data_IF_311929717240
#
_entry.id   IF_311929717240
#
_cell.length_a   1.000
_cell.length_b   1.000
_cell.length_c   1.000
_cell.angle_alpha   90.00
_cell.angle_beta   90.00
_cell.angle_gamma   90.00
#
_symmetry.space_group_name_H-M   'P 1'
#
loop_
_entity.id
_entity.type
_entity.pdbx_description
1 polymer ?
#
# COMPACT_ATOMS: atom_id res chain seq x y z
N UNK A 1 -37.87 -15.41 33.13
CA UNK A 1 -38.29 -15.35 32.12
C UNK A 1 -38.90 -14.10 31.28
N UNK A 2 -37.60 -13.64 30.30
CA UNK A 2 -37.69 -12.51 29.39
C UNK A 2 -37.04 -13.56 27.65
N UNK A 3 -37.82 -13.93 27.14
CA UNK A 3 -36.99 -13.62 25.45
C UNK A 3 -37.62 -12.21 25.31
N UNK A 4 -36.86 -11.39 25.08
CA UNK A 4 -37.46 -10.69 23.67
C UNK A 4 -36.85 -10.63 22.51
N UNK A 5 -37.83 -10.69 21.49
CA UNK A 5 -36.95 -11.19 20.49
C UNK A 5 -36.67 -9.72 19.83
N UNK A 6 -35.10 -9.91 19.45
CA UNK A 6 -34.52 -8.46 18.39
C UNK A 6 -35.14 -8.37 17.40
N UNK A 7 -36.47 -7.55 16.86
CA UNK A 7 -37.00 -7.10 15.89
C UNK A 7 -36.28 -6.33 14.97
N UNK A 8 -35.62 -6.69 14.09
CA UNK A 8 -34.82 -6.10 12.94
C UNK A 8 -36.17 -5.21 12.19
N UNK A 9 -36.08 -3.89 12.58
CA UNK A 9 -36.69 -2.73 11.91
C UNK A 9 -36.90 -2.56 10.70
N UNK A 10 -35.71 -2.50 10.04
CA UNK A 10 -35.34 -2.20 8.92
C UNK A 10 -35.23 -3.42 7.92
N UNK A 11 -35.61 -4.75 8.29
CA UNK A 11 -34.97 -5.65 6.96
C UNK A 11 -36.01 -4.84 5.72
N UNK A 12 -35.37 -5.79 4.67
CA UNK A 12 -36.00 -5.22 3.48
C UNK A 12 -37.48 -6.26 3.29
N UNK A 13 -37.95 -7.06 3.76
CA UNK A 13 -38.83 -7.61 4.32
C UNK A 13 -39.99 -6.74 4.73
N UNK A 14 -39.34 -6.17 5.91
CA UNK A 14 -40.48 -5.50 7.03
C UNK A 14 -40.59 -3.55 5.85
N UNK A 15 -39.50 -3.54 5.49
CA UNK A 15 -39.44 -1.97 4.41
C UNK A 15 -40.40 -2.18 3.66
N UNK A 16 -40.26 -3.53 3.34
CA UNK A 16 -40.92 -3.22 1.13
C UNK A 16 -40.17 -2.71 0.89
N UNK A 17 -38.77 -2.81 0.19
CA UNK A 17 -38.23 -2.60 -0.71
C UNK A 17 -38.05 -2.83 -1.87
N UNK A 18 -38.15 -2.46 -3.10
CA UNK A 18 -38.14 -3.18 -4.54
C UNK A 18 -36.98 -1.93 -4.85
N UNK A 19 -36.65 -2.98 -6.33
CA UNK A 19 -36.05 -2.45 -6.99
C UNK A 19 -36.15 -2.69 -8.75
N UNK A 20 -35.94 -1.31 -9.68
CA UNK A 20 -36.38 -1.35 -10.92
C UNK A 20 -35.27 -0.66 -11.33
N UNK A 21 -34.82 -1.18 -12.63
CA UNK A 21 -33.81 -0.91 -13.11
C UNK A 21 -34.06 -0.22 -14.27
N UNK A 22 -32.80 0.52 -14.89
CA UNK A 22 -32.75 1.83 -15.79
C UNK A 22 -32.05 1.77 -16.64
N UNK A 23 -31.94 1.15 -18.23
CA UNK A 23 -30.76 1.31 -19.34
C UNK A 23 -30.72 -0.58 -19.18
N UNK A 24 -29.36 -1.12 -20.07
CA UNK A 24 -29.01 -2.06 -19.86
C UNK A 24 -29.94 -3.50 -20.01
N UNK A 25 -29.33 -4.23 -20.25
CA UNK A 25 -30.09 -5.49 -20.09
C UNK A 25 -31.21 -5.93 -19.48
N UNK A 26 -31.51 -5.41 -18.36
CA UNK A 26 -32.69 -5.19 -17.38
C UNK A 26 -33.42 -4.18 -17.04
N UNK A 27 -33.25 -3.48 -17.92
CA UNK A 27 -34.44 -2.16 -18.18
C UNK A 27 -35.69 -2.34 -18.21
N UNK A 28 -36.37 -1.57 -17.70
CA UNK A 28 -37.98 -1.70 -17.23
C UNK A 28 -38.44 -2.61 -16.02
N UNK A 29 -37.27 -3.63 -15.84
CA UNK A 29 -37.39 -4.81 -15.13
C UNK A 29 -37.74 -4.66 -13.82
N UNK A 30 -38.86 -4.62 -12.74
CA UNK A 30 -38.84 -4.55 -11.78
C UNK A 30 -38.89 -5.69 -10.83
N UNK A 31 -38.48 -5.64 -9.83
CA UNK A 31 -38.15 -6.94 -8.66
C UNK A 31 -38.96 -6.19 -7.20
N UNK A 32 -39.10 -7.07 -6.36
CA UNK A 32 -40.22 -6.77 -4.93
C UNK A 32 -39.77 -8.35 -4.11
N UNK A 33 -39.42 -9.11 -5.10
CA UNK A 33 -39.26 -10.30 -3.78
C UNK A 33 -37.92 -9.88 -3.13
N UNK A 34 -37.96 -10.26 -1.90
CA UNK A 34 -36.78 -9.68 -0.94
C UNK A 34 -35.46 -10.36 -1.45
N UNK A 35 -35.33 -12.02 -1.79
CA UNK A 35 -34.13 -12.30 -2.21
C UNK A 35 -33.32 -12.29 -3.62
N UNK A 36 -33.91 -11.50 -4.62
CA UNK A 36 -33.63 -11.03 -5.40
C UNK A 36 -33.09 -9.61 -5.19
N UNK A 37 -34.32 -8.50 -4.26
CA UNK A 37 -33.83 -7.64 -4.06
C UNK A 37 -32.88 -7.84 -3.20
N UNK A 38 -32.24 -8.45 -2.03
CA UNK A 38 -31.19 -8.67 -1.27
C UNK A 38 -29.90 -9.20 -2.57
N UNK A 39 -30.07 -9.50 -3.31
CA UNK A 39 -29.08 -10.15 -4.29
C UNK A 39 -28.64 -8.88 -5.17
N UNK A 40 -29.42 -8.21 -5.48
CA UNK A 40 -29.05 -7.03 -6.13
C UNK A 40 -28.62 -5.95 -5.62
N UNK A 41 -29.20 -5.65 -4.07
CA UNK A 41 -28.66 -5.00 -3.52
C UNK A 41 -27.10 -5.51 -2.97
N UNK A 42 -26.57 -6.12 -2.76
CA UNK A 42 -25.47 -6.64 -2.85
C UNK A 42 -24.41 -6.41 -3.72
N UNK A 43 -24.96 -6.76 -4.67
CA UNK A 43 -24.39 -6.25 -6.38
C UNK A 43 -23.90 -4.93 -6.35
N UNK A 44 -24.74 -3.71 -5.97
CA UNK A 44 -25.05 -2.38 -5.90
C UNK A 44 -24.02 -2.08 -5.40
N UNK A 45 -23.26 -2.41 -4.20
CA UNK A 45 -22.46 -2.49 -3.22
C UNK A 45 -20.82 -1.71 -3.88
N UNK A 46 -20.90 -2.64 -5.01
CA UNK A 46 -19.50 -2.66 -5.30
C UNK A 46 -19.53 -1.79 -6.53
N UNK A 47 -20.78 -0.63 -6.91
CA UNK A 47 -21.32 0.29 -8.17
C UNK A 47 -21.97 -0.49 -9.34
N UNK A 48 -21.51 -0.56 -10.32
CA UNK A 48 -22.63 -1.04 -11.62
C UNK A 48 -22.22 -2.54 -11.64
N UNK A 49 -23.41 -3.23 -12.33
CA UNK A 49 -23.78 -4.43 -11.76
C UNK A 49 -23.98 -4.95 -13.19
N UNK A 50 -22.85 -5.95 -13.44
CA UNK A 50 -22.45 -6.64 -14.44
C UNK A 50 -22.94 -8.32 -14.78
N UNK A 51 -23.03 -8.64 -16.03
CA UNK A 51 -23.14 -10.42 -16.21
C UNK A 51 -22.06 -10.43 -16.47
N UNK A 52 -21.21 -11.79 -15.89
CA UNK A 52 -19.90 -12.35 -16.22
C UNK A 52 -19.96 -13.93 -16.31
N UNK A 53 -18.84 -14.19 -17.02
CA UNK A 53 -18.75 -15.46 -17.76
C UNK A 53 -17.83 -15.74 -16.65
N UNK A 54 -18.15 -16.85 -15.86
CA UNK A 54 -17.07 -17.40 -14.93
C UNK A 54 -17.04 -18.98 -15.50
N UNK A 55 -17.71 -19.33 -16.28
CA UNK A 55 -17.23 -20.78 -17.08
C UNK A 55 -16.14 -21.03 -18.15
N UNK A 56 -16.01 -19.80 -19.07
CA UNK A 56 -14.87 -20.21 -19.90
C UNK A 56 -13.36 -20.09 -19.37
N UNK A 57 -12.71 -19.45 -18.41
CA UNK A 57 -12.00 -19.70 -17.86
C UNK A 57 -11.73 -19.80 -15.87
N UNK A 58 -12.76 -20.87 -15.98
CA UNK A 58 -13.19 -20.74 -14.67
C UNK A 58 -12.99 -20.47 -13.32
N UNK A 59 -13.10 -19.15 -13.44
CA UNK A 59 -13.05 -17.78 -12.22
C UNK A 59 -13.30 -18.60 -11.12
N UNK A 60 -12.92 -17.87 -10.11
CA UNK A 60 -13.08 -18.36 -8.62
C UNK A 60 -14.03 -17.61 -7.80
N UNK A 61 -14.27 -16.16 -8.63
CA UNK A 61 -14.84 -15.31 -7.66
C UNK A 61 -13.83 -14.78 -6.52
N UNK A 62 -13.15 -14.28 -6.82
CA UNK A 62 -11.82 -13.32 -5.76
C UNK A 62 -11.06 -12.25 -6.85
N UNK A 63 -11.54 -10.89 -6.43
CA UNK A 63 -10.37 -9.78 -7.32
C UNK A 63 -8.92 -10.57 -7.11
N UNK A 64 -8.04 -10.00 -8.51
CA UNK A 64 -7.50 -9.23 -9.08
C UNK A 64 -6.92 -8.28 -8.83
N UNK A 65 -5.51 -8.21 -8.76
CA UNK A 65 -4.75 -6.92 -8.96
C UNK A 65 -4.14 -6.67 -10.43
N UNK A 66 -4.70 -5.31 -10.55
CA UNK A 66 -3.98 -4.90 -12.99
C UNK A 66 -3.11 -5.17 -12.94
N UNK A 67 -2.22 -4.37 -14.22
CA UNK A 67 -0.95 -4.29 -14.60
C UNK A 67 -0.70 -3.60 -14.07
N UNK A 68 -1.32 -2.12 -13.82
CA UNK A 68 -1.19 -0.56 -12.77
C UNK A 68 -0.55 -1.04 -11.65
N UNK A 69 -1.47 -2.12 -10.74
CA UNK A 69 -0.82 -2.71 -9.06
C UNK A 69 0.58 -3.51 -9.07
N UNK A 70 0.73 -3.89 -10.44
CA UNK A 70 2.67 -4.81 -10.33
C UNK A 70 2.91 -4.12 -10.78
N UNK A 71 3.02 -2.70 -11.63
CA UNK A 71 4.19 -1.90 -12.61
C UNK A 71 4.25 -1.09 -11.32
N UNK A 72 3.50 -0.34 -9.99
CA UNK A 72 3.76 0.51 -9.50
C UNK A 72 4.80 -0.44 -8.36
N UNK A 73 4.00 -1.70 -7.58
CA UNK A 73 5.11 -2.07 -6.95
C UNK A 73 6.10 -2.62 -7.10
N UNK A 74 6.35 -3.40 -8.01
CA UNK A 74 7.49 -3.51 -8.91
C UNK A 74 8.59 -2.29 -9.13
N UNK A 75 7.94 -1.33 -9.30
CA UNK A 75 9.28 0.05 -9.17
C UNK A 75 9.57 0.80 -7.80
N UNK A 76 7.62 0.80 -7.18
CA UNK A 76 8.44 1.42 -5.63
C UNK A 76 9.62 0.61 -5.05
N UNK A 77 9.15 -1.02 -4.92
CA UNK A 77 10.67 -1.97 -4.32
C UNK A 77 12.04 -1.83 -5.19
N UNK A 78 12.04 -1.34 -6.17
CA UNK A 78 13.22 -1.69 -7.12
C UNK A 78 14.00 -0.22 -6.62
N UNK A 79 13.03 0.86 -6.55
CA UNK A 79 13.70 1.86 -6.32
C UNK A 79 14.35 2.02 -4.87
N UNK A 80 13.57 1.94 -4.07
CA UNK A 80 13.76 1.64 -2.75
C UNK A 80 15.09 0.70 -2.89
N UNK A 81 15.30 -0.23 -3.39
CA UNK A 81 16.55 -0.92 -3.35
C UNK A 81 17.67 0.01 -4.19
N UNK A 82 17.61 0.43 -5.20
CA UNK A 82 18.63 1.53 -6.02
C UNK A 82 18.90 1.91 -5.38
N UNK A 83 17.85 3.06 -4.09
CA UNK A 83 17.98 3.96 -2.97
C UNK A 83 19.60 3.14 -2.32
N UNK A 84 19.44 2.58 -1.53
CA UNK A 84 19.97 1.58 -0.47
C UNK A 84 21.74 1.66 -1.20
N UNK A 85 21.46 0.88 -2.40
CA UNK A 85 22.35 0.66 -3.36
C UNK A 85 23.62 1.63 -3.70
N UNK A 86 22.62 3.36 -3.83
CA UNK A 86 23.66 4.26 -4.36
C UNK A 86 24.02 5.01 -2.82
N UNK A 87 23.70 5.28 -1.80
CA UNK A 87 24.12 5.46 -0.75
C UNK A 87 25.15 4.27 -0.58
N UNK A 88 25.31 2.98 -0.82
CA UNK A 88 26.27 2.06 -0.44
C UNK A 88 27.24 2.16 -1.01
N UNK A 89 27.10 2.41 -2.49
CA UNK A 89 28.36 2.79 -3.12
C UNK A 89 29.03 3.55 -3.09
N UNK A 90 28.19 4.80 -2.96
CA UNK A 90 29.03 6.52 -2.60
C UNK A 90 29.76 6.63 -1.34
N UNK A 91 29.25 6.21 -0.45
CA UNK A 91 29.73 5.83 0.93
C UNK A 91 30.75 5.27 0.41
N UNK A 92 31.06 3.80 -0.21
CA UNK A 92 32.25 2.92 -0.15
C UNK A 92 33.13 3.80 -1.26
N UNK A 93 32.98 4.48 -2.34
CA UNK A 93 33.77 5.78 -3.41
C UNK A 93 34.33 6.86 -2.25
N UNK A 94 33.98 7.85 -1.67
CA UNK A 94 34.22 8.56 -0.68
C UNK A 94 35.30 8.19 0.00
N UNK A 95 34.47 7.32 1.27
CA UNK A 95 35.35 6.56 2.06
C UNK A 95 36.37 5.46 1.75
N UNK A 96 37.11 5.38 1.23
CA UNK A 96 37.75 4.07 0.22
C UNK A 96 39.35 3.87 1.08
N UNK A 97 39.57 4.96 1.47
CA UNK A 97 40.84 4.86 2.46
C UNK A 97 40.78 4.22 3.50
N UNK A 98 39.86 4.68 4.32
CA UNK A 98 38.92 3.98 5.59
C UNK A 98 38.30 2.85 5.55
N UNK A 99 37.95 2.51 4.75
CA UNK A 99 37.46 0.96 4.42
C UNK A 99 38.10 -0.06 4.97
N UNK A 100 39.02 -0.20 5.06
CA UNK A 100 39.63 -1.39 5.56
C UNK A 100 39.90 -1.46 6.85
N UNK A 101 39.58 0.01 7.42
CA UNK A 101 40.16 0.20 8.72
C UNK A 101 40.53 1.75 8.93
N UNK A 102 40.53 2.23 10.09
CA UNK A 102 41.13 3.96 10.56
C UNK A 102 42.67 3.88 10.90
N UNK A 103 43.30 4.93 10.26
CA UNK A 103 45.15 5.11 11.10
C UNK A 103 44.92 5.07 12.79
N UNK A 104 46.05 3.63 12.99
CA UNK A 104 45.70 3.53 14.27
C UNK A 104 46.35 4.52 15.37
N UNK A 105 46.92 5.80 14.66
CA UNK A 105 47.62 6.48 15.44
C UNK A 105 46.67 7.27 15.35
N UNK A 106 45.39 7.74 15.31
CA UNK A 106 44.57 8.97 15.21
C UNK A 106 44.43 10.25 16.23
N UNK A 107 44.54 9.33 17.24
CA UNK A 107 43.93 10.20 18.30
C UNK A 107 44.37 11.82 18.66
N UNK A 108 45.60 12.06 18.28
CA UNK A 108 45.48 13.57 18.47
C UNK A 108 44.67 14.42 17.40
N UNK A 109 44.36 13.95 16.62
CA UNK A 109 43.69 14.83 15.91
C UNK A 109 41.93 14.61 16.23
N UNK A 110 41.72 13.78 17.49
CA UNK A 110 40.26 14.07 17.68
C UNK A 110 40.03 14.80 18.90
N UNK A 111 41.05 15.17 19.43
CA UNK A 111 41.48 15.72 20.83
C UNK A 111 40.70 17.32 20.81
N UNK A 112 39.28 17.22 21.51
CA UNK A 112 39.17 18.46 21.66
C UNK A 112 39.30 19.83 21.88
N UNK A 113 39.61 20.78 21.54
CA UNK A 113 39.68 21.79 21.36
C UNK A 113 41.23 21.85 21.22
N UNK A 114 42.16 20.52 20.16
CA UNK A 114 43.42 20.91 20.10
C UNK A 114 43.55 21.57 18.77
N UNK A 115 42.80 21.57 17.64
CA UNK A 115 42.80 22.52 16.55
C UNK A 115 41.86 23.51 16.21
N UNK A 116 42.10 25.20 15.83
CA UNK A 116 40.60 26.19 15.27
C UNK A 116 40.20 25.03 14.13
N UNK A 117 40.26 24.32 13.32
CA UNK A 117 39.47 23.62 12.46
C UNK A 117 39.47 22.03 12.43
N UNK A 118 38.52 21.44 13.06
CA UNK A 118 37.97 20.21 12.33
C UNK A 118 38.91 19.67 11.35
N UNK A 119 39.76 18.14 12.04
CA UNK A 119 40.60 17.93 11.27
C UNK A 119 41.50 18.58 10.14
N UNK A 120 42.15 19.09 10.89
CA UNK A 120 43.68 19.91 9.85
C UNK A 120 44.86 19.86 10.27
N UNK A 121 45.91 19.92 9.82
CA UNK A 121 47.01 19.91 9.58
C UNK A 121 47.57 20.91 9.94
N UNK A 122 47.13 21.82 10.99
CA UNK A 122 47.58 23.35 11.56
C UNK A 122 49.08 22.74 12.54
N UNK A 123 50.15 23.48 11.99
CA UNK A 123 51.17 23.24 12.88
C UNK A 123 50.58 23.93 14.23
N UNK A 124 51.04 23.09 15.77
CA UNK A 124 50.36 23.59 16.84
C UNK A 124 50.96 25.50 16.94
N UNK A 125 50.30 26.30 17.42
CA UNK A 125 50.94 27.64 17.05
C UNK A 125 51.73 27.84 18.66
N UNK A 126 52.59 27.52 18.81
CA UNK A 126 53.86 27.88 19.69
C UNK A 126 54.65 29.21 19.74
N UNK A 127 54.31 30.43 19.76
CA UNK A 127 54.61 31.61 20.03
C UNK A 127 55.10 32.03 18.88
#
# INVERSE_FOLDING_TARGET
>A
MWHVPVRRKCSVEQVGVTIEFYGGQLSVVSYNDPATVKKYARHAQLGEIFELDLATLKFNGVFRSSTRGWFTFGHASFALLFFFGHIWHGARTLLRDVFAGIDPDLDAQVEFEAFQKFISHGQTGLK
#
